data_IF_295814403644
#
_entry.id   IF_295814403644
#
_cell.length_a   1.000
_cell.length_b   1.000
_cell.length_c   1.000
_cell.angle_alpha   90.00
_cell.angle_beta   90.00
_cell.angle_gamma   90.00
#
_symmetry.space_group_name_H-M   'P 1'
#
loop_
_entity.id
_entity.type
_entity.pdbx_description
1 polymer ?
#
# COMPACT_ATOMS: atom_id res chain seq x y z
N UNK A 1 -13.61 2.91 -1.28
CA UNK A 1 -13.92 3.93 -2.15
C UNK A 1 -13.04 4.78 -1.79
N UNK A 2 -12.36 6.14 -2.23
CA UNK A 2 -11.50 7.13 -2.21
C UNK A 2 -11.78 7.84 -0.87
N UNK A 3 -10.95 8.27 -0.22
CA UNK A 3 -10.85 9.50 0.83
C UNK A 3 -10.51 10.58 0.71
N UNK A 4 -10.81 11.55 1.01
CA UNK A 4 -10.79 12.73 0.19
C UNK A 4 -10.02 14.02 1.48
N UNK A 5 -9.08 14.42 2.04
CA UNK A 5 -8.57 15.37 2.41
C UNK A 5 -8.51 16.93 2.15
N UNK A 6 -8.96 17.55 2.98
CA UNK A 6 -8.86 19.28 2.45
C UNK A 6 -7.38 19.49 2.55
N UNK A 7 -6.82 20.67 1.85
CA UNK A 7 -5.86 21.13 1.74
C UNK A 7 -5.28 21.84 2.65
N UNK A 8 -6.57 22.44 3.59
CA UNK A 8 -5.42 22.75 4.32
C UNK A 8 -5.75 22.06 5.75
N UNK A 9 -6.49 21.24 6.02
CA UNK A 9 -6.32 19.78 6.94
C UNK A 9 -4.98 19.26 6.36
N UNK A 10 -4.55 18.74 5.40
CA UNK A 10 -3.23 18.56 4.97
C UNK A 10 -1.92 19.67 5.19
N UNK A 11 -2.04 20.25 5.27
CA UNK A 11 -1.10 21.43 5.58
C UNK A 11 -0.92 21.80 7.01
N UNK A 12 -2.06 21.16 7.55
CA UNK A 12 -2.16 21.36 9.48
C UNK A 12 -1.52 20.04 9.92
N UNK A 13 -1.61 19.09 9.22
CA UNK A 13 -1.13 17.72 9.36
C UNK A 13 0.04 17.45 9.33
N UNK A 14 0.76 18.08 8.06
CA UNK A 14 2.16 18.31 7.90
C UNK A 14 2.88 18.86 8.47
N UNK A 15 2.47 20.23 9.14
CA UNK A 15 3.22 21.05 10.20
C UNK A 15 3.47 20.28 11.63
N UNK A 16 2.13 19.25 11.69
CA UNK A 16 1.88 18.54 12.97
C UNK A 16 3.06 17.35 13.10
N UNK A 17 3.25 16.85 11.88
CA UNK A 17 4.01 15.33 12.13
C UNK A 17 5.40 15.49 11.77
N UNK A 18 5.38 16.77 11.09
CA UNK A 18 6.59 17.06 10.73
C UNK A 18 7.46 16.96 11.94
N UNK A 19 6.96 17.64 12.93
CA UNK A 19 7.61 18.29 13.71
C UNK A 19 7.76 16.91 15.23
N UNK A 20 7.27 16.02 14.60
CA UNK A 20 7.06 14.56 15.47
C UNK A 20 8.34 13.65 15.41
N UNK A 21 8.90 13.44 15.98
CA UNK A 21 9.91 11.67 15.89
C UNK A 21 9.37 10.89 14.70
N UNK A 22 9.68 10.35 14.07
CA UNK A 22 9.86 9.20 12.90
C UNK A 22 9.36 7.67 14.18
N UNK A 23 8.29 7.53 13.88
CA UNK A 23 7.79 6.31 14.86
C UNK A 23 6.61 5.59 14.64
N UNK A 24 5.99 4.53 14.91
CA UNK A 24 4.79 3.57 14.38
C UNK A 24 3.58 4.93 14.42
N UNK A 25 3.71 5.94 15.89
CA UNK A 25 2.71 6.62 15.93
C UNK A 25 2.46 7.69 15.07
N UNK A 26 3.50 7.97 14.66
CA UNK A 26 3.91 9.47 13.92
C UNK A 26 2.84 8.79 12.13
N UNK A 27 3.54 7.50 11.91
CA UNK A 27 3.19 6.71 10.88
C UNK A 27 1.38 6.73 10.86
N UNK A 28 1.13 5.76 11.58
CA UNK A 28 -0.27 5.51 12.17
C UNK A 28 -1.26 7.03 12.24
N UNK A 29 -0.75 7.92 12.43
CA UNK A 29 -1.62 9.67 12.60
C UNK A 29 -1.57 9.75 11.79
N UNK A 30 -0.98 9.91 10.41
CA UNK A 30 -0.98 10.41 9.06
C UNK A 30 -1.95 9.48 8.36
N UNK A 31 -1.92 8.14 8.33
CA UNK A 31 -2.79 7.24 7.70
C UNK A 31 -4.06 7.20 8.45
N UNK A 32 -4.18 7.41 9.52
CA UNK A 32 -5.92 7.99 10.31
C UNK A 32 -6.28 9.44 9.53
N UNK A 33 -5.50 10.20 9.22
CA UNK A 33 -5.84 11.25 8.61
C UNK A 33 -5.97 11.23 7.35
N UNK A 34 -5.12 10.07 6.43
CA UNK A 34 -5.55 10.91 5.23
C UNK A 34 -6.77 9.78 4.64
N UNK A 35 -7.05 8.31 5.85
CA UNK A 35 -8.04 7.59 5.55
C UNK A 35 -8.91 7.98 6.34
N UNK A 36 -9.35 9.24 6.89
CA UNK A 36 -11.10 9.74 7.83
C UNK A 36 -11.89 8.96 6.79
N UNK A 37 -12.55 8.72 7.60
CA UNK A 37 -14.11 7.98 7.09
C UNK A 37 -14.08 6.96 6.04
N UNK A 38 -13.15 6.90 5.39
CA UNK A 38 -12.63 5.80 4.34
C UNK A 38 -13.23 4.48 4.79
N UNK A 39 -14.23 3.91 4.34
CA UNK A 39 -14.72 2.34 4.25
C UNK A 39 -14.51 1.22 3.11
N UNK A 40 -14.27 0.03 4.18
CA UNK A 40 -13.72 -0.53 2.93
C UNK A 40 -14.99 -1.39 2.33
N UNK A 41 -14.74 -2.48 1.31
CA UNK A 41 -15.57 -3.48 1.11
C UNK A 41 -16.52 -4.13 2.26
N UNK A 42 -16.55 -4.19 2.57
CA UNK A 42 -17.11 -4.68 4.10
C UNK A 42 -18.23 -3.56 4.70
N UNK A 43 -17.66 -2.59 4.48
CA UNK A 43 -18.55 -1.47 5.12
C UNK A 43 -17.84 -0.81 6.29
N UNK A 44 -16.70 -1.78 7.24
CA UNK A 44 -15.48 -0.96 8.07
C UNK A 44 -15.17 0.17 7.51
N UNK A 45 -14.47 0.37 8.92
CA UNK A 45 -13.19 1.37 8.89
C UNK A 45 -12.22 1.04 8.05
N UNK A 46 -11.51 2.14 6.91
CA UNK A 46 -10.73 1.29 6.15
C UNK A 46 -9.27 1.28 6.95
N UNK A 47 -8.60 1.91 7.77
CA UNK A 47 -7.92 1.86 9.12
C UNK A 47 -7.33 0.74 9.54
N UNK A 48 -8.88 -0.20 9.82
CA UNK A 48 -8.45 -1.67 10.55
C UNK A 48 -7.63 -3.02 9.13
N UNK A 49 -7.92 -1.98 8.05
CA UNK A 49 -6.97 -2.95 6.77
C UNK A 49 -5.43 -2.63 6.88
N UNK A 50 -5.12 -1.23 7.15
CA UNK A 50 -4.39 -0.88 7.13
C UNK A 50 -3.34 -0.93 7.83
N UNK A 51 -3.92 -0.96 9.47
CA UNK A 51 -3.44 -1.73 10.50
C UNK A 51 -3.07 -3.38 11.08
N UNK A 52 -4.05 -3.61 9.82
CA UNK A 52 -3.73 -5.38 9.55
C UNK A 52 -2.18 -5.59 8.73
N UNK A 53 -2.05 -5.50 8.20
CA UNK A 53 -1.05 -4.58 6.91
C UNK A 53 0.14 -4.87 7.62
N UNK A 54 0.26 -3.28 8.68
CA UNK A 54 1.18 -2.86 8.82
C UNK A 54 2.18 -3.96 10.23
N UNK A 55 1.12 -4.87 10.68
CA UNK A 55 1.88 -5.29 11.75
C UNK A 55 1.97 -6.90 11.21
N UNK A 56 1.25 -7.21 10.38
CA UNK A 56 1.32 -8.43 9.58
C UNK A 56 2.61 -8.49 8.71
N UNK A 57 3.01 -7.36 8.19
CA UNK A 57 3.99 -6.65 7.06
C UNK A 57 5.26 -6.91 8.12
N UNK A 58 5.41 -6.76 9.26
CA UNK A 58 6.77 -6.80 10.02
C UNK A 58 6.64 -8.36 10.38
N UNK A 59 5.72 -8.78 10.63
CA UNK A 59 5.63 -10.53 11.19
C UNK A 59 6.77 -11.32 9.87
N UNK A 60 5.78 -10.91 8.65
CA UNK A 60 6.43 -11.63 7.55
C UNK A 60 8.25 -10.96 7.40
N UNK A 61 8.26 -9.72 8.00
CA UNK A 61 9.82 -9.81 7.47
C UNK A 61 11.09 -10.28 8.46
N UNK A 62 9.88 -10.43 9.40
CA UNK A 62 10.93 -10.96 10.60
C UNK A 62 10.95 -12.49 10.47
N UNK A 63 10.09 -12.71 9.90
CA UNK A 63 10.00 -14.62 9.39
C UNK A 63 10.58 -14.96 7.96
N UNK A 64 11.08 -14.01 6.98
CA UNK A 64 11.61 -14.25 6.11
C UNK A 64 13.15 -13.90 6.13
N UNK A 65 13.33 -12.57 6.50
CA UNK A 65 15.21 -12.15 6.78
C UNK A 65 15.79 -12.37 8.02
N UNK A 66 16.44 -13.22 8.21
CA UNK A 66 17.13 -13.93 9.58
C UNK A 66 18.03 -12.64 10.13
N UNK A 67 18.47 -11.67 9.91
CA UNK A 67 19.27 -10.68 10.42
C UNK A 67 18.16 -9.77 10.91
N UNK A 68 18.44 -9.54 12.51
CA UNK A 68 17.90 -8.90 13.49
C UNK A 68 17.25 -7.15 12.75
N UNK A 69 16.16 -6.77 12.46
CA UNK A 69 16.28 -5.44 12.36
C UNK A 69 16.07 -4.40 13.39
N UNK A 70 16.72 -3.42 12.65
CA UNK A 70 17.32 -2.18 13.69
C UNK A 70 15.53 -1.93 13.99
N UNK A 71 15.55 -0.94 15.38
CA UNK A 71 14.40 -0.26 15.82
C UNK A 71 13.72 0.75 14.18
N UNK A 72 14.51 1.30 13.48
CA UNK A 72 13.89 2.44 12.37
C UNK A 72 13.97 0.97 11.05
N UNK A 73 14.19 0.25 11.04
CA UNK A 73 13.27 -0.62 10.09
C UNK A 73 12.12 -1.52 10.29
N UNK A 74 11.88 -1.90 12.08
CA UNK A 74 10.27 -2.05 12.34
C UNK A 74 9.52 -0.82 12.24
N UNK A 75 10.35 0.72 12.21
CA UNK A 75 9.46 1.36 12.63
C UNK A 75 9.04 1.58 10.92
N UNK A 76 9.74 1.31 9.55
CA UNK A 76 9.60 1.57 8.37
C UNK A 76 8.92 0.44 7.86
N UNK A 77 9.20 -0.52 8.18
CA UNK A 77 8.05 -1.65 8.01
C UNK A 77 6.64 -1.35 8.28
N UNK A 78 6.53 -0.78 9.63
CA UNK A 78 5.17 -0.67 9.86
C UNK A 78 4.42 0.34 9.07
N UNK A 79 5.54 1.54 8.57
CA UNK A 79 4.64 2.68 8.35
C UNK A 79 4.86 2.38 6.63
N UNK A 80 5.54 1.65 5.81
CA UNK A 80 5.41 1.34 4.64
C UNK A 80 3.21 0.42 4.44
N UNK A 81 3.03 -0.49 5.81
CA UNK A 81 1.87 -0.95 5.61
C UNK A 81 1.03 0.00 6.13
N UNK A 82 1.05 1.03 7.13
CA UNK A 82 0.03 1.36 7.06
C UNK A 82 -0.60 2.50 6.00
N UNK A 83 0.67 2.93 5.29
CA UNK A 83 0.44 4.01 4.26
C UNK A 83 0.44 3.35 2.81
N UNK A 84 0.13 2.36 2.68
CA UNK A 84 0.67 1.43 1.29
C UNK A 84 -0.38 2.05 0.07
N UNK A 85 -1.63 2.74 0.45
CA UNK A 85 -2.59 2.60 -0.22
C UNK A 85 -2.61 4.06 -0.31
N UNK A 86 -1.90 5.21 0.32
CA UNK A 86 -2.22 6.27 0.55
C UNK A 86 -2.03 7.00 -1.11
N UNK A 87 -1.14 6.79 -2.09
CA UNK A 87 -1.03 7.25 -2.77
C UNK A 87 -1.72 6.77 -4.14
N UNK A 88 -2.84 5.79 -3.74
CA UNK A 88 -3.42 5.17 -4.81
C UNK A 88 -5.13 5.66 -4.51
N UNK A 89 -5.55 5.77 -3.13
CA UNK A 89 -6.87 6.11 -2.52
C UNK A 89 -7.33 7.42 -1.96
N UNK A 90 -6.56 8.28 -1.78
CA UNK A 90 -6.51 9.67 -1.04
C UNK A 90 -6.32 10.48 -2.28
N UNK A 91 -7.23 11.54 -2.45
CA UNK A 91 -7.38 12.62 -3.38
C UNK A 91 -7.53 13.68 -2.13
N UNK A 92 -6.84 14.78 -2.66
CA UNK A 92 -6.42 15.87 -2.51
C UNK A 92 -7.82 17.21 -2.76
N UNK A 93 -8.56 18.23 -1.89
CA UNK A 93 -9.50 18.44 -2.07
C UNK A 93 -9.19 20.24 -1.94
N UNK A 94 -8.83 20.99 -3.23
CA UNK A 94 -8.18 22.23 -2.97
C UNK A 94 -9.29 22.97 -3.59
N UNK A 95 -9.88 24.20 -2.61
CA UNK A 95 -10.77 25.49 -3.43
C UNK A 95 -10.02 26.70 -3.75
N UNK A 96 -10.45 27.01 -5.57
CA UNK A 96 -9.17 27.61 -6.03
C UNK A 96 -10.70 28.86 -6.01
N UNK A 97 -9.75 29.80 -5.67
CA UNK A 97 -10.71 31.36 -5.74
C UNK A 97 -11.19 31.84 -4.34
N UNK A 98 -10.99 33.35 -4.32
CA UNK A 98 -11.72 34.03 -3.13
C UNK A 98 -13.20 34.01 -2.73
N UNK A 99 -13.39 33.87 -1.87
CA UNK A 99 -15.12 33.60 -1.51
C UNK A 99 -16.23 33.46 -2.30
N UNK A 100 -16.61 32.26 -1.67
CA UNK A 100 -18.21 31.95 -2.61
C UNK A 100 -18.10 31.21 -3.20
N UNK A 101 -17.70 31.43 -4.56
CA UNK A 101 -17.84 30.79 -6.15
C UNK A 101 -16.68 29.74 -6.31
N UNK A 102 -15.66 29.36 -5.25
CA UNK A 102 -14.20 28.89 -5.40
C UNK A 102 -15.00 27.66 -6.04
N UNK A 103 -14.60 27.10 -7.08
CA UNK A 103 -13.84 26.14 -8.17
C UNK A 103 -13.94 24.54 -6.67
N UNK A 104 -13.81 23.63 -6.53
CA UNK A 104 -12.95 22.14 -6.33
C UNK A 104 -12.09 22.00 -7.31
N UNK A 105 -11.04 21.78 -6.89
CA UNK A 105 -9.77 20.83 -7.94
C UNK A 105 -9.81 19.46 -7.04
N UNK A 106 -9.20 18.30 -7.57
CA UNK A 106 -9.10 17.84 -7.07
C UNK A 106 -7.93 17.01 -7.41
N UNK A 107 -7.04 16.72 -6.89
CA UNK A 107 -5.42 16.41 -6.71
C UNK A 107 -5.24 15.02 -6.35
N UNK A 108 -4.51 13.91 -6.59
CA UNK A 108 -3.95 12.90 -6.05
C UNK A 108 -2.95 13.50 -5.09
N UNK A 109 -3.20 12.63 -4.03
CA UNK A 109 -1.85 13.11 -2.72
C UNK A 109 -0.51 12.26 -3.81
N UNK A 110 0.36 12.58 -3.54
CA UNK A 110 1.70 12.48 -4.36
C UNK A 110 2.65 11.97 -3.29
N UNK A 111 4.20 11.48 -3.79
CA UNK A 111 5.64 11.04 -2.75
C UNK A 111 5.73 12.44 -2.08
N UNK A 112 5.55 13.56 -3.05
CA UNK A 112 6.27 14.84 -2.08
C UNK A 112 5.15 15.55 -1.01
N UNK A 113 4.01 15.27 -1.05
CA UNK A 113 3.60 15.37 0.27
C UNK A 113 3.85 14.41 1.23
N UNK A 114 3.94 12.95 1.04
CA UNK A 114 4.51 12.08 2.26
C UNK A 114 5.95 12.61 2.87
N UNK A 115 6.54 13.22 1.89
CA UNK A 115 7.73 13.38 2.15
C UNK A 115 8.22 15.03 3.08
N UNK A 116 7.21 15.52 3.01
CA UNK A 116 6.91 16.96 3.20
C UNK A 116 6.04 16.56 4.87
N UNK A 117 5.33 15.47 5.29
CA UNK A 117 5.13 14.94 6.22
C UNK A 117 6.40 14.17 7.25
N UNK A 118 7.44 14.46 6.57
CA UNK A 118 8.45 13.40 7.00
C UNK A 118 8.59 12.51 7.12
N UNK A 119 7.99 11.45 6.26
CA UNK A 119 8.21 10.24 5.72
C UNK A 119 9.50 10.06 5.18
N UNK A 120 10.12 9.03 5.39
CA UNK A 120 11.57 9.09 5.68
C UNK A 120 11.82 8.38 3.34
N UNK A 121 12.42 9.04 2.76
CA UNK A 121 12.52 8.72 1.57
C UNK A 121 12.26 7.31 0.92
N UNK A 122 13.43 6.11 1.98
CA UNK A 122 12.96 4.51 1.52
C UNK A 122 11.35 4.22 1.73
N UNK A 123 10.84 4.29 2.78
CA UNK A 123 9.26 4.41 2.71
C UNK A 123 8.32 4.67 1.88
N UNK A 124 8.98 6.06 1.04
CA UNK A 124 8.11 6.32 -0.17
C UNK A 124 8.57 5.90 -1.12
N UNK A 125 9.55 5.36 -1.60
CA UNK A 125 10.10 4.90 -2.65
C UNK A 125 9.42 3.17 -2.20
N UNK A 126 9.11 2.48 -1.50
CA UNK A 126 8.68 1.37 -0.98
C UNK A 126 7.16 1.62 -1.35
N UNK A 127 6.41 2.69 -0.83
CA UNK A 127 4.83 3.26 -1.45
C UNK A 127 4.62 3.01 -2.91
N UNK A 128 5.84 3.80 -3.51
CA UNK A 128 5.68 4.24 -4.86
C UNK A 128 5.32 2.74 -5.71
N UNK A 129 6.35 1.32 -5.22
CA UNK A 129 6.34 0.62 -6.41
C UNK A 129 5.06 -0.29 -5.53
N UNK A 130 4.37 -0.01 -4.20
CA UNK A 130 2.85 -0.65 -4.51
C UNK A 130 1.76 0.52 -4.98
N UNK A 131 2.01 1.24 -5.31
CA UNK A 131 0.69 2.04 -6.14
C UNK A 131 0.74 1.84 -7.21
N UNK A 132 -0.50 1.76 -7.45
CA UNK A 132 -1.07 0.45 -8.92
C UNK A 132 -0.97 2.00 -10.36
N UNK A 133 0.09 1.27 -11.40
CA UNK A 133 -0.42 2.30 -12.36
C UNK A 133 -1.23 2.05 -13.15
N UNK A 134 -1.77 3.36 -13.16
CA UNK A 134 -3.22 3.25 -13.85
C UNK A 134 -3.59 2.62 -15.63
N UNK A 135 -2.26 2.78 -16.09
CA UNK A 135 -2.79 1.74 -17.66
C UNK A 135 -2.51 0.54 -17.20
N UNK A 136 -1.52 0.25 -16.55
CA UNK A 136 -1.84 -1.34 -16.32
C UNK A 136 -3.14 -2.08 -15.69
N UNK A 137 -3.65 -1.38 -14.84
CA UNK A 137 -4.74 -1.56 -14.27
C UNK A 137 -5.95 -1.34 -15.22
N UNK A 138 -5.91 -0.47 -16.15
CA UNK A 138 -6.70 -0.14 -17.33
C UNK A 138 -6.73 -1.12 -18.49
N UNK A 139 -5.84 -1.84 -18.61
CA UNK A 139 -5.37 -3.05 -19.61
C UNK A 139 -6.04 -4.27 -18.98
N UNK A 140 -5.27 -4.38 -17.77
CA UNK A 140 -5.78 -5.44 -16.71
C UNK A 140 -7.76 -5.51 -16.66
N UNK A 141 -8.07 -4.24 -16.87
CA UNK A 141 -9.78 -4.40 -17.10
C UNK A 141 -10.10 -4.80 -18.50
N UNK A 142 -9.34 -5.39 -19.51
CA UNK A 142 -9.79 -5.40 -20.94
C UNK A 142 -9.57 -7.18 -20.52
N UNK A 143 -8.81 -7.96 -19.69
CA UNK A 143 -8.52 -9.14 -19.83
C UNK A 143 -9.25 -10.12 -19.40
N UNK A 144 -10.00 -11.27 -20.07
CA UNK A 144 -10.66 -12.01 -19.40
C UNK A 144 -10.53 -12.73 -18.08
N UNK A 145 -10.94 -12.82 -16.94
CA UNK A 145 -10.33 -13.17 -15.98
C UNK A 145 -11.15 -14.38 -15.23
N UNK A 146 -11.72 -14.49 -16.11
CA UNK A 146 -12.43 -16.28 -16.07
C UNK A 146 -11.60 -17.68 -15.24
N UNK A 147 -10.25 -17.62 -15.07
CA UNK A 147 -9.44 -18.71 -14.35
C UNK A 147 -8.65 -17.71 -13.54
N UNK A 148 -8.34 -18.76 -12.80
CA UNK A 148 -6.87 -18.24 -11.74
C UNK A 148 -5.46 -18.06 -12.90
N UNK A 149 -5.30 -18.24 -13.81
CA UNK A 149 -4.60 -18.15 -14.56
C UNK A 149 -4.02 -17.17 -15.37
N UNK A 150 -5.66 -16.80 -15.92
CA UNK A 150 -5.88 -15.64 -16.68
C UNK A 150 -5.99 -14.29 -15.84
N UNK A 151 -6.48 -14.42 -14.87
CA UNK A 151 -6.54 -13.35 -13.75
C UNK A 151 -4.64 -12.97 -12.73
N UNK A 152 -4.01 -13.83 -12.81
CA UNK A 152 -2.55 -13.90 -12.67
C UNK A 152 -2.15 -13.05 -13.70
N UNK A 153 -2.08 -13.08 -14.78
CA UNK A 153 -1.23 -13.15 -16.26
C UNK A 153 -1.71 -11.29 -16.28
N UNK A 154 -3.02 -11.30 -15.92
CA UNK A 154 -3.58 -9.95 -15.54
C UNK A 154 -3.22 -8.88 -14.56
N UNK A 155 -2.86 -9.33 -13.36
CA UNK A 155 -2.35 -9.24 -12.03
C UNK A 155 -0.78 -8.66 -12.09
N UNK A 156 -0.01 -9.36 -12.51
CA UNK A 156 1.68 -9.88 -12.84
C UNK A 156 2.25 -8.41 -12.89
N UNK A 157 1.72 -7.84 -13.97
CA UNK A 157 2.22 -6.18 -14.44
C UNK A 157 2.60 -5.34 -13.26
N UNK A 158 1.27 -5.65 -12.04
CA UNK A 158 1.59 -4.34 -11.49
C UNK A 158 2.06 -4.89 -10.09
N UNK A 159 2.87 -5.96 -9.89
CA UNK A 159 3.67 -6.45 -9.00
C UNK A 159 5.13 -6.23 -10.01
N UNK A 160 5.10 -6.40 -11.01
CA UNK A 160 6.65 -6.87 -11.52
C UNK A 160 7.97 -5.40 -10.66
N UNK A 161 7.59 -4.64 -10.34
CA UNK A 161 8.58 -3.54 -9.80
C UNK A 161 8.88 -3.96 -8.62
N UNK A 162 8.19 -4.83 -7.85
CA UNK A 162 8.69 -5.58 -6.76
C UNK A 162 9.52 -6.56 -6.90
N UNK A 163 9.30 -7.84 -8.04
CA UNK A 163 9.73 -9.04 -8.57
C UNK A 163 10.94 -8.59 -9.31
N UNK A 164 11.00 -7.45 -9.67
CA UNK A 164 12.06 -7.34 -10.66
C UNK A 164 13.82 -7.27 -9.89
N UNK A 165 14.49 -8.00 -10.78
CA UNK A 165 15.98 -7.92 -9.80
C UNK A 165 17.03 -6.83 -9.68
N UNK A 166 16.95 -5.83 -11.17
CA UNK A 166 17.30 -5.07 -11.69
C UNK A 166 16.78 -3.84 -11.49
N UNK A 167 15.93 -3.61 -10.02
CA UNK A 167 15.61 -2.62 -9.66
C UNK A 167 16.58 -1.40 -9.32
N UNK A 168 16.39 -0.01 -9.79
CA UNK A 168 16.83 1.41 -9.27
C UNK A 168 16.56 1.73 -7.83
N UNK A 169 15.77 1.13 -7.92
CA UNK A 169 14.79 1.12 -6.02
C UNK A 169 15.81 0.70 -5.19
N UNK A 170 16.17 1.44 -4.15
CA UNK A 170 17.13 0.67 -2.83
C UNK A 170 16.54 -0.48 -2.22
N UNK A 171 17.53 -1.62 -2.53
CA UNK A 171 17.21 -2.96 -1.78
C UNK A 171 16.68 -2.89 -0.57
N UNK A 172 16.65 -1.80 0.80
CA UNK A 172 15.59 -1.76 1.56
C UNK A 172 14.65 -1.54 0.99
N UNK A 173 13.76 -0.23 0.53
CA UNK A 173 12.94 -0.25 -0.04
C UNK A 173 12.20 -1.51 -0.96
N UNK A 174 12.66 -2.46 -1.94
CA UNK A 174 12.01 -3.31 -2.14
C UNK A 174 11.31 -4.45 -1.17
N UNK A 175 12.75 -4.44 -0.24
CA UNK A 175 12.17 -5.25 1.04
C UNK A 175 11.05 -4.61 1.52
N UNK A 176 11.29 -3.95 2.02
CA UNK A 176 9.92 -3.06 2.42
C UNK A 176 8.36 -3.22 1.73
N UNK A 177 8.28 -3.35 0.42
CA UNK A 177 7.35 -3.55 -0.29
C UNK A 177 7.16 -4.37 -0.15
N UNK A 178 7.74 -6.11 -0.44
CA UNK A 178 7.25 -6.79 -1.08
C UNK A 178 6.86 -7.45 0.52
N UNK A 179 7.40 -7.29 1.71
CA UNK A 179 6.59 -7.75 2.96
C UNK A 179 5.26 -7.14 3.15
N UNK A 180 4.92 -5.87 2.66
CA UNK A 180 4.04 -5.42 2.64
C UNK A 180 2.99 -5.87 1.60
N UNK A 181 3.44 -5.73 0.56
CA UNK A 181 2.29 -6.46 -0.62
C UNK A 181 2.39 -8.14 -0.13
N UNK A 182 2.98 -8.65 0.31
CA UNK A 182 2.16 -10.47 0.58
C UNK A 182 1.06 -10.18 2.03
N UNK A 183 1.36 -9.08 3.46
CA UNK A 183 0.95 -8.65 3.81
C UNK A 183 -0.68 -8.36 3.19
N UNK A 184 -1.04 -7.65 2.19
CA UNK A 184 -2.12 -7.07 2.12
C UNK A 184 -2.78 -8.09 0.82
N UNK A 185 -1.80 -9.16 0.01
CA UNK A 185 -2.47 -10.09 -0.75
C UNK A 185 -2.96 -11.07 0.18
N UNK A 186 -2.48 -11.71 1.29
CA UNK A 186 -2.96 -12.52 2.39
C UNK A 186 -4.06 -11.57 2.94
N UNK A 187 -4.36 -10.30 3.56
CA UNK A 187 -5.29 -9.75 3.45
C UNK A 187 -6.64 -9.76 2.74
N UNK A 188 -6.24 -9.67 1.32
CA UNK A 188 -7.60 -9.49 0.27
C UNK A 188 -7.81 -10.93 0.34
N UNK A 189 -6.83 -11.79 0.12
CA UNK A 189 -7.28 -12.97 0.34
C UNK A 189 -8.65 -13.80 1.08
N UNK A 190 -8.60 -13.34 2.32
CA UNK A 190 -9.17 -13.68 3.04
C UNK A 190 -11.15 -13.55 3.13
N UNK A 191 -11.41 -14.56 2.69
CA UNK A 191 -12.97 -14.71 2.84
C UNK A 191 -14.02 -14.01 3.65
N UNK A 192 -13.35 -14.28 4.89
CA UNK A 192 -14.37 -14.07 6.23
C UNK A 192 -14.30 -12.33 6.10
N UNK A 193 -13.17 -11.40 5.66
CA UNK A 193 -13.87 -10.28 5.30
C UNK A 193 -15.10 -9.63 4.60
N UNK A 194 -15.22 -10.26 3.48
CA UNK A 194 -16.48 -10.46 2.41
C UNK A 194 -17.95 -10.42 3.28
N UNK A 195 -18.70 -10.14 2.45
CA UNK A 195 -20.30 -10.58 3.06
C UNK A 195 -20.63 -12.34 2.52
N UNK A 196 -20.99 -12.66 3.35
CA UNK A 196 -21.48 -14.06 2.90
C UNK A 196 -22.13 -14.69 1.84
N UNK A 197 -22.79 -13.88 0.89
CA UNK A 197 -23.19 -13.78 -0.42
C UNK A 197 -22.16 -14.09 -1.05
N UNK A 198 -20.94 -13.24 -1.23
CA UNK A 198 -19.62 -13.47 -1.80
C UNK A 198 -18.72 -14.29 -1.53
N UNK A 199 -18.86 -15.51 -1.00
CA UNK A 199 -18.08 -16.70 -0.41
C UNK A 199 -17.65 -17.59 -1.60
N UNK A 200 -18.70 -17.66 -2.32
CA UNK A 200 -18.88 -19.02 -3.68
C UNK A 200 -19.28 -17.89 -5.10
N UNK A 201 -18.67 -16.98 -5.36
CA UNK A 201 -19.03 -16.24 -6.36
C UNK A 201 -17.52 -16.51 -6.80
N UNK A 202 -17.80 -17.43 -8.55
CA UNK A 202 -16.47 -17.69 -9.03
C UNK A 202 -15.61 -16.38 -8.80
N UNK A 203 -15.96 -15.45 -9.33
CA UNK A 203 -14.82 -14.34 -9.21
C UNK A 203 -14.06 -14.06 -8.31
N UNK A 204 -15.11 -14.04 -7.01
CA UNK A 204 -14.40 -14.35 -5.74
C UNK A 204 -12.86 -15.14 -5.13
N UNK A 205 -13.30 -16.65 -5.88
CA UNK A 205 -12.57 -17.61 -5.63
C UNK A 205 -11.09 -17.21 -6.69
N UNK A 206 -11.24 -16.88 -8.07
CA UNK A 206 -10.30 -16.68 -8.60
C UNK A 206 -9.75 -15.26 -8.24
N UNK A 207 -9.91 -14.30 -7.40
CA UNK A 207 -9.21 -13.34 -7.33
C UNK A 207 -8.23 -13.73 -6.20
N UNK A 208 -9.21 -14.53 -5.10
CA UNK A 208 -8.36 -14.75 -3.70
C UNK A 208 -7.04 -16.00 -4.25
N UNK A 209 -7.55 -16.77 -5.14
CA UNK A 209 -6.52 -17.46 -6.21
C UNK A 209 -4.91 -16.48 -6.65
N UNK A 210 -5.83 -15.73 -6.91
CA UNK A 210 -4.73 -14.53 -7.65
C UNK A 210 -3.78 -14.42 -7.20
N UNK A 211 -4.51 -13.13 -5.69
CA UNK A 211 -3.38 -13.00 -4.40
C UNK A 211 -2.57 -14.02 -3.46
N UNK A 212 -2.89 -15.34 -3.83
CA UNK A 212 -2.31 -16.38 -2.97
C UNK A 212 -0.83 -16.78 -4.00
N UNK A 213 -1.11 -16.79 -5.76
CA UNK A 213 -0.27 -16.49 -6.55
C UNK A 213 0.90 -15.77 -6.33
N UNK A 214 0.08 -14.66 -6.34
CA UNK A 214 1.50 -12.83 -6.15
C UNK A 214 2.21 -13.60 -4.66
N UNK A 215 1.23 -13.88 -3.28
CA UNK A 215 2.01 -13.66 -2.56
C UNK A 215 3.57 -15.03 -2.59
N UNK A 216 3.29 -15.50 -2.75
CA UNK A 216 3.87 -17.27 -3.61
C UNK A 216 5.25 -16.54 -4.00
N UNK A 217 4.99 -16.01 -5.18
CA UNK A 217 6.08 -15.13 -6.21
C UNK A 217 6.77 -13.98 -5.07
N UNK A 218 5.78 -13.58 -4.65
CA UNK A 218 6.97 -12.50 -3.85
C UNK A 218 8.07 -13.14 -2.58
N UNK A 219 7.01 -14.03 -1.86
CA UNK A 219 8.00 -14.71 -1.02
C UNK A 219 9.22 -15.18 -1.77
N UNK A 220 9.11 -15.66 -3.30
CA UNK A 220 10.28 -16.33 -3.60
C UNK A 220 11.27 -15.15 -3.98
N UNK A 221 10.57 -14.09 -4.34
CA UNK A 221 11.80 -12.78 -4.63
C UNK A 221 12.52 -12.66 -3.17
N UNK A 222 11.68 -12.28 -1.89
CA UNK A 222 12.06 -11.91 -0.89
C UNK A 222 13.54 -13.08 -0.41
N UNK A 223 13.56 -14.38 -0.93
CA UNK A 223 13.91 -15.73 -0.16
C UNK A 223 15.85 -15.22 -1.03
N UNK A 224 14.89 -14.78 -2.42
CA UNK A 224 16.60 -14.66 -3.33
C UNK A 224 17.30 -13.58 -2.80
N UNK A 225 16.39 -12.12 -2.75
CA UNK A 225 16.83 -10.69 -1.61
C UNK A 225 17.77 -11.26 -0.57
N UNK A 226 17.19 -12.10 0.26
CA UNK A 226 17.88 -12.54 1.36
C UNK A 226 18.85 -13.10 1.39
N UNK A 227 19.38 -13.82 0.21
CA UNK A 227 20.50 -15.03 -0.44
C UNK A 227 21.36 -13.97 -1.13
N UNK A 228 21.48 -12.66 -1.35
CA UNK A 228 21.96 -11.92 -2.05
C UNK A 228 22.98 -10.81 -1.28
N UNK A 229 24.00 -11.03 -1.89
CA UNK A 229 25.30 -10.14 -0.86
C UNK A 229 25.23 -8.97 -0.95
N UNK A 230 25.34 -8.30 0.44
CA UNK A 230 25.48 -7.19 0.42
C UNK A 230 26.55 -6.04 -0.16
N UNK A 231 26.45 -5.76 -1.24
CA UNK A 231 27.47 -4.90 -1.98
C UNK A 231 27.84 -3.46 -1.41
#
# INVERSE_FOLDING_TARGET
MDAFVKQDDLEGLTDFVGRMPWSKKNALLIAVSLHQGQKDRGGKPYIEHLQYVAENSCTIRKSIFLTESSPTQIVDQYAVGVLHDSLEDVTIIMRTGSTHDGKKEFLPLNAKHLIKMGVPDRVVRAIELLTKNKNEVNLSREVDKSTPESSWEAYKPQIMPLLAPDSDVPRESQILGICAKIADNRHNADFTRLPRKAHFLPSTMIRCATYGMSAAALICRAYELEREPIN
#
